data_IF_562908964092
#
_entry.id   IF_562908964092
#
_cell.length_a   1.000
_cell.length_b   1.000
_cell.length_c   1.000
_cell.angle_alpha   90.00
_cell.angle_beta   90.00
_cell.angle_gamma   90.00
#
_symmetry.space_group_name_H-M   'P 1'
#
loop_
_entity.id
_entity.type
_entity.pdbx_description
1 polymer ?
#
# COMPACT_ATOMS: atom_id res chain seq x y z
N UNK A 1 25.02 -14.56 64.74
CA UNK A 1 23.80 -13.98 63.65
C UNK A 1 24.51 -14.06 62.53
N UNK A 2 24.16 -15.24 61.32
CA UNK A 2 24.73 -15.58 59.86
C UNK A 2 24.26 -14.98 59.50
N UNK A 3 24.67 -13.37 58.67
CA UNK A 3 24.53 -12.68 57.24
C UNK A 3 24.28 -13.96 56.29
N UNK A 4 23.59 -14.30 55.89
CA UNK A 4 24.07 -14.98 53.93
C UNK A 4 23.57 -13.75 53.21
N UNK A 5 24.86 -13.51 52.64
CA UNK A 5 24.99 -12.83 51.18
C UNK A 5 24.59 -13.73 50.16
N UNK A 6 23.20 -13.18 49.70
CA UNK A 6 22.62 -14.00 48.29
C UNK A 6 23.31 -13.08 47.05
N UNK A 7 24.08 -14.14 46.86
CA UNK A 7 25.15 -13.47 44.98
C UNK A 7 23.94 -13.67 44.55
N UNK A 8 23.28 -12.89 43.54
CA UNK A 8 22.32 -13.12 42.16
C UNK A 8 23.09 -13.23 41.48
N UNK A 9 23.64 -14.17 40.97
CA UNK A 9 24.57 -14.21 39.43
C UNK A 9 23.79 -14.08 38.57
N UNK A 10 23.75 -12.92 37.61
CA UNK A 10 23.61 -12.70 36.40
C UNK A 10 23.70 -13.57 35.18
N UNK A 11 22.99 -14.38 35.52
CA UNK A 11 23.38 -15.45 34.36
C UNK A 11 23.06 -14.32 32.37
N UNK A 12 23.79 -13.72 32.13
CA UNK A 12 23.78 -13.28 30.48
C UNK A 12 24.15 -14.36 29.84
N UNK A 13 22.53 -14.73 29.68
CA UNK A 13 22.26 -15.46 28.21
C UNK A 13 22.87 -15.08 27.07
N UNK A 14 24.10 -14.72 26.85
CA UNK A 14 24.54 -15.16 25.72
C UNK A 14 23.92 -15.62 24.36
N UNK A 15 22.45 -15.14 23.71
CA UNK A 15 22.40 -16.02 22.64
C UNK A 15 22.85 -15.95 21.68
N UNK A 16 24.03 -17.36 21.48
CA UNK A 16 24.51 -17.81 20.33
C UNK A 16 23.23 -18.16 19.27
N UNK A 17 23.55 -16.37 18.27
CA UNK A 17 23.00 -16.66 16.67
C UNK A 17 23.88 -17.98 16.51
N UNK A 18 22.83 -18.85 15.88
CA UNK A 18 23.14 -19.89 15.39
C UNK A 18 23.81 -19.83 13.77
N UNK A 19 24.90 -19.43 13.58
CA UNK A 19 25.43 -19.67 12.34
C UNK A 19 25.37 -20.43 11.52
N UNK A 20 24.10 -20.85 11.14
CA UNK A 20 24.14 -22.08 10.01
C UNK A 20 25.31 -21.41 8.66
N UNK A 21 26.40 -21.55 8.70
CA UNK A 21 27.12 -21.50 6.99
C UNK A 21 26.47 -22.78 6.30
N UNK A 22 25.13 -22.17 5.58
CA UNK A 22 25.13 -22.50 4.37
C UNK A 22 25.53 -21.38 3.36
N UNK A 23 26.27 -21.28 2.98
CA UNK A 23 26.83 -21.13 1.87
C UNK A 23 25.66 -20.91 0.01
N UNK A 24 24.82 -19.39 0.72
CA UNK A 24 24.21 -18.91 -0.61
C UNK A 24 23.72 -17.26 0.11
N UNK A 25 25.07 -16.47 0.38
CA UNK A 25 25.34 -15.35 0.80
C UNK A 25 24.69 -14.60 -0.64
N UNK A 26 22.90 -14.84 -0.65
CA UNK A 26 22.54 -13.43 -0.99
C UNK A 26 22.04 -12.27 0.09
N UNK A 27 23.41 -11.27 0.25
CA UNK A 27 23.63 -10.46 1.23
C UNK A 27 22.45 -9.45 0.16
N UNK A 28 21.26 -9.63 0.47
CA UNK A 28 20.11 -8.33 0.78
C UNK A 28 20.87 -7.34 1.55
N UNK A 29 21.89 -6.41 0.41
CA UNK A 29 22.18 -5.15 1.29
C UNK A 29 21.05 -4.41 2.13
N UNK A 30 20.83 -4.48 3.60
CA UNK A 30 19.84 -3.83 4.33
C UNK A 30 19.62 -2.72 3.70
N UNK A 31 19.16 -1.77 2.85
CA UNK A 31 18.60 -0.09 2.38
C UNK A 31 18.30 0.63 3.70
N UNK A 32 18.82 1.91 4.08
CA UNK A 32 18.23 2.89 4.77
C UNK A 32 16.76 3.00 4.44
N UNK A 33 15.91 3.41 5.73
CA UNK A 33 14.67 3.88 4.93
C UNK A 33 14.62 4.76 4.17
N UNK A 34 15.49 5.87 4.34
CA UNK A 34 15.43 7.20 3.30
C UNK A 34 15.90 6.72 1.93
N UNK A 35 16.78 5.61 1.73
CA UNK A 35 17.38 5.33 0.52
C UNK A 35 15.89 4.39 -0.17
N UNK A 36 15.07 3.55 1.16
CA UNK A 36 14.42 2.96 0.52
C UNK A 36 12.93 3.59 -0.05
N UNK A 37 12.27 4.60 0.48
CA UNK A 37 11.69 5.84 0.26
C UNK A 37 12.24 6.80 -1.35
N UNK A 38 13.66 6.83 -1.02
CA UNK A 38 13.84 7.12 -2.85
C UNK A 38 13.25 6.25 -3.29
N UNK A 39 14.03 5.11 -3.66
CA UNK A 39 13.47 3.79 -4.54
C UNK A 39 12.29 4.09 -4.72
N UNK A 40 11.47 4.31 -4.03
CA UNK A 40 10.04 4.40 -4.21
C UNK A 40 9.35 5.01 -4.61
N UNK A 41 9.89 6.01 -4.26
CA UNK A 41 9.57 7.62 -5.28
C UNK A 41 9.99 7.69 -6.65
N UNK A 42 11.19 6.97 -7.22
CA UNK A 42 11.53 6.96 -8.56
C UNK A 42 10.68 5.64 -9.18
N UNK A 43 10.89 4.69 -8.48
CA UNK A 43 10.08 3.34 -8.98
C UNK A 43 8.75 3.67 -9.43
N UNK A 44 8.05 4.78 -8.61
CA UNK A 44 6.25 4.99 -8.69
C UNK A 44 6.89 6.19 -10.01
N UNK A 45 7.50 7.30 -10.15
CA UNK A 45 7.39 7.72 -11.37
C UNK A 45 8.02 6.66 -13.03
N UNK A 46 9.21 5.86 -12.25
CA UNK A 46 8.95 4.81 -13.75
C UNK A 46 7.59 3.91 -14.19
N UNK A 47 6.80 3.61 -12.74
CA UNK A 47 5.71 3.03 -13.26
C UNK A 47 4.57 3.75 -14.39
N UNK A 48 4.58 5.28 -13.85
CA UNK A 48 3.59 5.76 -14.66
C UNK A 48 4.08 6.07 -15.42
N UNK A 49 5.28 5.85 -16.03
CA UNK A 49 5.33 6.02 -17.98
C UNK A 49 5.64 4.81 -18.37
N UNK A 50 5.78 3.74 -17.80
CA UNK A 50 5.77 2.11 -18.57
C UNK A 50 4.67 1.52 -18.48
N UNK A 51 3.56 1.97 -17.97
CA UNK A 51 2.31 1.48 -18.12
C UNK A 51 0.92 2.18 -18.51
N UNK A 52 0.04 1.51 -18.53
CA UNK A 52 -0.87 2.56 -19.69
C UNK A 52 -2.37 1.73 -19.10
N UNK A 53 -3.47 2.20 -19.72
CA UNK A 53 -4.71 1.65 -18.97
C UNK A 53 -5.60 0.98 -19.99
N UNK A 54 -5.78 -0.15 -20.62
CA UNK A 54 -6.25 -1.27 -21.40
C UNK A 54 -7.47 -0.52 -21.14
N UNK A 55 -8.77 -1.28 -22.31
CA UNK A 55 -9.83 -1.33 -22.36
C UNK A 55 -10.68 -1.24 -21.18
N UNK A 56 -10.39 -2.41 -20.61
CA UNK A 56 -10.93 -2.55 -19.19
C UNK A 56 -10.74 -1.60 -18.06
N UNK A 57 -9.58 -1.06 -18.13
CA UNK A 57 -9.39 0.13 -17.40
C UNK A 57 -8.23 -0.52 -16.07
N UNK A 58 -7.71 -2.08 -16.97
CA UNK A 58 -6.26 -2.41 -15.81
C UNK A 58 -5.42 -2.02 -15.99
N UNK A 59 -4.17 -1.71 -15.44
CA UNK A 59 -2.80 -1.20 -15.51
C UNK A 59 -2.33 -2.41 -16.03
N UNK A 60 -1.71 -2.02 -17.25
CA UNK A 60 -0.75 -3.01 -18.24
C UNK A 60 0.65 -2.62 -18.67
N UNK A 61 1.34 -3.31 -18.42
CA UNK A 61 2.91 -2.56 -19.11
C UNK A 61 3.16 -2.58 -20.31
N UNK A 62 3.72 -1.34 -20.89
CA UNK A 62 3.93 -1.33 -22.57
C UNK A 62 4.53 -2.31 -22.80
N UNK A 63 4.59 -3.29 -24.10
CA UNK A 63 5.28 -3.99 -24.13
C UNK A 63 6.47 -3.75 -24.96
N UNK A 64 7.33 -4.23 -25.01
CA UNK A 64 8.63 -3.60 -25.75
C UNK A 64 8.66 -4.53 -27.26
N UNK A 65 8.33 -5.28 -27.77
CA UNK A 65 8.12 -6.22 -29.06
C UNK A 65 6.46 -5.85 -29.55
N UNK A 66 5.60 -5.59 -28.93
CA UNK A 66 4.47 -5.31 -29.55
C UNK A 66 4.00 -3.78 -30.08
N UNK A 67 3.14 -3.30 -30.90
CA UNK A 67 3.18 -2.29 -31.63
C UNK A 67 1.59 -2.08 -31.22
N UNK A 68 0.67 -3.07 -30.55
CA UNK A 68 -0.61 -3.05 -30.56
C UNK A 68 -1.26 -2.00 -29.24
N UNK A 69 0.04 -1.39 -28.63
CA UNK A 69 0.24 -0.68 -27.47
C UNK A 69 0.88 0.93 -27.96
N UNK A 70 1.52 0.76 -28.95
CA UNK A 70 2.57 2.15 -28.97
C UNK A 70 1.27 3.59 -28.75
N UNK A 71 -0.30 3.54 -29.43
CA UNK A 71 -0.81 4.48 -28.98
C UNK A 71 -1.63 4.74 -27.98
N UNK A 72 -1.22 3.73 -27.51
CA UNK A 72 -1.64 4.05 -26.04
C UNK A 72 -1.41 5.01 -24.85
N UNK A 73 -2.15 6.09 -23.77
CA UNK A 73 -1.45 6.43 -23.50
C UNK A 73 -1.10 6.55 -22.08
N UNK A 74 0.33 6.93 -22.14
CA UNK A 74 0.97 6.40 -20.04
C UNK A 74 0.19 6.71 -18.95
N UNK A 75 0.36 6.43 -18.03
CA UNK A 75 -0.64 6.73 -17.14
C UNK A 75 0.00 8.48 -16.21
N UNK A 76 1.03 8.60 -16.80
CA UNK A 76 1.69 9.54 -16.28
C UNK A 76 1.13 11.06 -16.89
N UNK A 77 0.00 10.86 -18.37
CA UNK A 77 -0.50 11.67 -18.79
C UNK A 77 -2.10 12.06 -18.56
N UNK A 78 -2.46 10.93 -17.69
CA UNK A 78 -3.98 11.40 -17.03
C UNK A 78 -4.06 12.78 -16.20
N UNK A 79 -3.07 13.46 -15.71
CA UNK A 79 -3.03 14.20 -14.30
C UNK A 79 -2.68 13.43 -13.50
N UNK A 80 -1.55 13.01 -13.09
CA UNK A 80 -1.88 11.99 -12.11
C UNK A 80 -1.90 12.93 -10.51
N UNK A 81 -2.43 12.92 -9.39
CA UNK A 81 -2.10 14.18 -8.00
C UNK A 81 -1.25 13.39 -6.88
N UNK A 82 -0.44 13.51 -6.92
CA UNK A 82 0.50 13.71 -5.55
C UNK A 82 -0.22 14.07 -4.43
N UNK A 83 -0.27 13.85 -3.29
CA UNK A 83 -0.83 14.36 -2.00
C UNK A 83 0.51 14.49 -0.69
N UNK A 84 -0.02 15.15 0.13
CA UNK A 84 1.34 14.92 1.35
C UNK A 84 1.47 13.70 2.04
N UNK A 85 0.95 12.82 1.78
CA UNK A 85 1.13 11.67 2.41
C UNK A 85 2.22 11.00 1.21
N UNK A 86 2.43 11.40 -0.07
CA UNK A 86 2.95 10.80 -0.84
C UNK A 86 1.82 9.48 -2.27
N UNK A 87 0.95 9.99 -1.49
CA UNK A 87 0.01 8.72 -2.07
C UNK A 87 -0.20 9.61 -3.73
N UNK A 88 -0.19 9.32 -4.80
CA UNK A 88 -0.28 9.25 -6.04
C UNK A 88 -1.86 8.58 -6.42
N UNK A 89 -3.01 9.35 -6.89
CA UNK A 89 -3.99 8.92 -7.53
C UNK A 89 -4.27 9.43 -8.73
N UNK A 90 -5.06 8.74 -9.40
CA UNK A 90 -5.60 9.07 -10.87
C UNK A 90 -7.23 8.72 -10.68
N UNK A 91 -8.12 10.33 -11.12
CA UNK A 91 -9.30 10.15 -11.63
C UNK A 91 -10.03 9.71 -12.97
N UNK A 92 -10.15 9.03 -13.33
CA UNK A 92 -10.60 8.39 -14.69
C UNK A 92 -11.95 9.21 -14.96
N UNK A 93 -12.72 9.07 -14.31
CA UNK A 93 -14.78 9.40 -14.09
C UNK A 93 -14.90 10.15 -12.50
N UNK A 94 -15.21 11.17 -13.42
CA UNK A 94 -16.59 11.54 -11.96
C UNK A 94 -17.85 11.60 -12.17
N UNK A 95 -18.28 10.98 -11.63
CA UNK A 95 -19.78 10.75 -11.43
C UNK A 95 -20.58 11.83 -11.38
N UNK A 96 -21.63 12.18 -12.01
CA UNK A 96 -22.46 13.54 -12.45
C UNK A 96 -23.26 13.42 -11.28
N UNK A 97 -23.81 13.01 -10.93
CA UNK A 97 -24.54 12.62 -9.48
C UNK A 97 -23.78 12.03 -7.91
N UNK A 98 -22.71 11.97 -8.21
CA UNK A 98 -21.28 11.91 -7.06
C UNK A 98 -21.72 12.43 -6.09
N UNK A 99 -21.37 11.89 -4.94
CA UNK A 99 -21.61 12.33 -3.42
C UNK A 99 -19.91 12.15 -3.14
N UNK A 100 -19.56 13.32 -2.24
CA UNK A 100 -18.38 13.41 -1.36
C UNK A 100 -18.39 11.89 -0.60
N UNK A 101 -17.05 11.58 -0.30
CA UNK A 101 -17.24 10.73 0.85
C UNK A 101 -16.75 10.86 1.68
N UNK A 102 -17.47 11.13 3.54
CA UNK A 102 -17.32 11.79 4.63
C UNK A 102 -17.10 10.70 5.30
N UNK A 103 -16.52 11.13 6.75
CA UNK A 103 -16.52 9.80 8.16
C UNK A 103 -17.14 9.10 8.45
N UNK A 104 -18.80 9.21 8.02
CA UNK A 104 -19.65 8.62 8.43
C UNK A 104 -20.32 7.90 7.57
N UNK A 105 -19.90 7.81 6.53
CA UNK A 105 -19.80 6.91 5.47
C UNK A 105 -19.78 5.68 5.79
N UNK A 106 -20.58 4.60 5.23
CA UNK A 106 -20.30 3.46 4.76
C UNK A 106 -20.20 2.98 3.23
N UNK A 107 -18.62 2.76 3.19
CA UNK A 107 -18.54 2.69 1.34
C UNK A 107 -18.34 0.90 1.30
N UNK A 108 -18.70 1.13 -0.28
CA UNK A 108 -18.17 -0.14 -0.69
C UNK A 108 -17.62 -0.25 -1.92
N UNK A 109 -16.61 -0.86 -2.02
CA UNK A 109 -15.36 -1.08 -2.94
C UNK A 109 -15.30 -2.18 -3.57
N UNK A 110 -14.80 -1.86 -5.20
CA UNK A 110 -14.57 -2.64 -6.34
C UNK A 110 -13.04 -1.72 -6.24
N UNK A 111 -12.35 -3.34 -6.04
CA UNK A 111 -10.76 -3.10 -6.30
C UNK A 111 -10.07 -4.57 -6.12
N UNK A 112 -8.76 -4.17 -7.67
CA UNK A 112 -7.90 -5.07 -7.26
C UNK A 112 -6.46 -4.42 -6.69
N UNK A 113 -5.94 -4.67 -5.30
CA UNK A 113 -4.94 -4.32 -4.52
C UNK A 113 -3.53 -5.52 -5.14
N UNK A 114 -1.95 -4.28 -5.46
CA UNK A 114 -0.96 -5.10 -5.13
C UNK A 114 -0.30 -4.81 -4.44
N UNK A 115 0.63 -4.90 -3.41
CA UNK A 115 1.68 -4.73 -3.33
C UNK A 115 3.37 -5.04 -3.90
N UNK A 116 4.11 -3.85 -4.03
CA UNK A 116 5.13 -3.95 -4.58
C UNK A 116 6.88 -3.28 -4.13
N UNK A 117 7.60 -3.82 -4.74
CA UNK A 117 9.01 -3.46 -3.68
C UNK A 117 9.67 -2.83 -4.98
N UNK A 118 10.08 -2.09 -4.74
CA UNK A 118 10.99 -0.92 -5.30
C UNK A 118 12.77 -0.83 -5.40
N UNK A 119 13.52 -1.82 -5.94
CA UNK A 119 14.62 -1.91 -6.18
C UNK A 119 15.48 -1.09 -6.67
N UNK A 120 16.90 -1.06 -6.52
CA UNK A 120 17.89 -0.69 -7.90
C UNK A 120 18.94 -1.94 -8.33
N UNK A 121 18.59 -2.34 -9.59
CA UNK A 121 18.78 -2.90 -10.64
C UNK A 121 20.58 -2.75 -10.90
N UNK A 122 21.06 -3.88 -11.33
CA UNK A 122 22.33 -3.81 -11.59
C UNK A 122 22.77 -2.64 -12.72
N UNK A 123 21.89 -1.93 -13.14
CA UNK A 123 21.63 -1.04 -14.60
C UNK A 123 21.66 0.02 -13.71
N UNK A 124 21.74 0.06 -12.66
CA UNK A 124 21.33 1.68 -11.65
C UNK A 124 20.11 2.16 -11.84
N UNK A 125 19.15 1.21 -12.60
CA UNK A 125 17.65 1.66 -12.94
C UNK A 125 17.09 1.09 -11.70
N UNK A 126 16.09 1.93 -10.91
CA UNK A 126 14.93 2.07 -10.05
C UNK A 126 13.88 1.93 -10.58
N UNK A 127 13.04 0.30 -10.18
CA UNK A 127 11.94 -0.34 -10.34
C UNK A 127 11.66 -1.06 -9.59
N UNK A 128 9.97 -1.29 -9.61
CA UNK A 128 9.45 -2.15 -9.08
C UNK A 128 9.63 -3.68 -9.33
N UNK A 129 10.26 -4.16 -9.02
CA UNK A 129 10.88 -5.67 -8.91
C UNK A 129 9.91 -6.44 -9.35
N UNK A 130 8.91 -6.89 -7.93
CA UNK A 130 8.16 -7.71 -7.19
C UNK A 130 6.64 -7.00 -7.28
N UNK A 131 5.64 -7.95 -7.63
CA UNK A 131 4.25 -7.57 -8.19
C UNK A 131 3.38 -8.78 -6.76
N UNK A 132 2.65 -9.00 -5.75
CA UNK A 132 1.83 -9.56 -5.22
C UNK A 132 0.57 -9.06 -4.69
N UNK A 133 -0.09 -9.51 -5.23
CA UNK A 133 -1.77 -9.60 -5.31
C UNK A 133 -1.84 -9.17 -3.23
N UNK A 134 -2.45 -8.34 -2.85
CA UNK A 134 -2.64 -8.02 -1.94
C UNK A 134 -4.39 -8.40 -1.58
N UNK A 135 -5.11 -7.67 -2.19
CA UNK A 135 -6.57 -7.82 -2.30
C UNK A 135 -7.33 -7.79 -3.27
N UNK A 136 -8.34 -8.49 -3.59
CA UNK A 136 -9.41 -8.33 -5.00
C UNK A 136 -10.44 -8.59 -4.28
N UNK A 137 -11.68 -7.89 -4.86
CA UNK A 137 -13.02 -7.85 -4.66
C UNK A 137 -13.51 -7.79 -6.26
N UNK A 138 -12.25 -7.63 -7.62
CA UNK A 138 -12.90 -8.00 -8.78
C UNK A 138 -12.33 -9.37 -9.01
N UNK A 139 -13.67 -10.10 -8.62
CA UNK A 139 -13.70 -11.46 -9.02
C UNK A 139 -14.66 -12.23 -9.86
N UNK A 140 -15.69 -12.99 -10.61
CA UNK A 140 -16.18 -13.38 -11.44
C UNK A 140 -17.30 -12.97 -10.93
N UNK A 141 -17.38 -12.78 -9.32
CA UNK A 141 -19.20 -12.31 -9.00
C UNK A 141 -19.20 -10.05 -9.22
N UNK A 142 -18.07 -9.85 -9.15
CA UNK A 142 -18.06 -8.53 -9.03
C UNK A 142 -18.45 -8.00 -7.93
N UNK A 143 -18.69 -8.17 -6.71
CA UNK A 143 -19.37 -7.82 -5.99
C UNK A 143 -18.54 -6.48 -5.09
N UNK A 144 -19.39 -5.77 -4.27
CA UNK A 144 -18.27 -4.81 -3.78
C UNK A 144 -18.72 -5.39 -2.45
N UNK A 145 -17.29 -5.10 -1.83
CA UNK A 145 -16.97 -5.38 -0.51
C UNK A 145 -17.05 -4.07 0.24
N UNK A 146 -17.72 -4.40 1.53
CA UNK A 146 -17.98 -3.19 2.20
C UNK A 146 -16.90 -3.17 3.36
N UNK A 147 -15.82 -2.24 3.62
CA UNK A 147 -14.59 -1.72 4.02
C UNK A 147 -14.78 -0.56 5.32
N UNK A 148 -14.67 -1.21 6.62
CA UNK A 148 -14.91 -0.35 7.67
C UNK A 148 -13.53 -0.57 7.96
N UNK A 149 -12.33 -1.66 7.73
CA UNK A 149 -11.36 -1.72 8.80
C UNK A 149 -10.21 -1.12 8.14
N UNK A 150 -9.78 -1.22 7.01
CA UNK A 150 -8.55 -0.88 6.00
C UNK A 150 -8.39 0.16 4.99
N UNK A 151 -9.72 0.23 4.82
CA UNK A 151 -9.19 1.41 3.80
C UNK A 151 -9.97 2.75 4.54
N UNK A 152 -10.98 2.31 4.91
CA UNK A 152 -11.95 3.34 5.35
C UNK A 152 -13.33 3.13 6.69
N UNK A 153 -12.62 3.76 7.68
CA UNK A 153 -13.70 3.12 8.92
C UNK A 153 -14.43 4.04 9.29
N UNK A 154 -15.74 3.96 9.53
CA UNK A 154 -17.02 4.62 9.91
C UNK A 154 -16.78 5.40 11.42
N UNK A 155 -16.65 6.35 11.79
CA UNK A 155 -16.90 7.18 12.82
C UNK A 155 -17.31 6.33 14.09
N UNK A 156 -18.84 5.96 13.94
CA UNK A 156 -19.53 4.77 14.74
C UNK A 156 -18.48 3.46 15.52
N UNK A 157 -18.22 3.02 13.91
CA UNK A 157 -17.24 1.70 14.27
C UNK A 157 -15.98 1.90 15.29
N UNK A 158 -15.52 3.10 14.77
CA UNK A 158 -14.41 4.00 15.89
C UNK A 158 -14.56 4.08 17.03
N UNK A 159 -15.68 4.97 17.23
CA UNK A 159 -15.96 5.03 18.97
C UNK A 159 -16.71 4.07 19.45
N UNK A 160 -17.24 2.73 18.69
CA UNK A 160 -17.66 1.64 19.36
C UNK A 160 -16.60 1.07 19.84
N UNK A 161 -15.62 0.71 19.36
CA UNK A 161 -14.36 -0.16 19.53
C UNK A 161 -13.45 0.50 20.89
N UNK A 162 -13.36 1.96 20.44
CA UNK A 162 -12.82 2.67 21.84
C UNK A 162 -13.70 2.68 23.05
N UNK A 163 -15.15 2.77 23.15
CA UNK A 163 -15.89 2.46 23.90
C UNK A 163 -15.32 0.97 24.81
N UNK A 164 -15.55 -0.04 23.74
CA UNK A 164 -15.67 -1.40 24.13
C UNK A 164 -14.27 -1.71 24.64
N UNK A 165 -13.13 -1.61 24.50
CA UNK A 165 -11.57 -1.53 25.16
C UNK A 165 -11.40 -0.41 25.31
N UNK A 166 -12.12 0.62 25.84
CA UNK A 166 -11.46 1.71 26.95
C UNK A 166 -10.04 2.44 26.27
N UNK A 167 -10.26 2.71 24.97
CA UNK A 167 -9.16 3.58 24.17
C UNK A 167 -9.69 4.67 23.32
N UNK A 168 -8.21 4.80 23.15
CA UNK A 168 -8.32 6.39 22.13
C UNK A 168 -8.36 6.45 20.93
N UNK A 169 -8.19 5.32 20.23
CA UNK A 169 -7.17 5.07 18.79
C UNK A 169 -7.98 6.08 17.93
N UNK A 170 -7.50 6.19 17.20
CA UNK A 170 -7.68 7.32 15.59
C UNK A 170 -7.70 6.36 14.37
N UNK A 171 -8.44 7.16 13.61
CA UNK A 171 -8.65 6.34 12.25
C UNK A 171 -7.12 5.81 11.68
N UNK A 172 -6.26 6.56 11.81
CA UNK A 172 -4.54 6.13 11.39
C UNK A 172 -4.27 4.66 11.92
N UNK A 173 -4.72 4.28 13.17
CA UNK A 173 -4.54 2.76 13.46
C UNK A 173 -5.53 1.68 13.03
N UNK A 174 -6.57 1.99 11.79
CA UNK A 174 -7.45 1.01 11.23
C UNK A 174 -7.28 1.27 9.65
N UNK A 175 -6.88 2.06 9.46
CA UNK A 175 -7.07 2.47 8.13
C UNK A 175 -5.32 2.59 7.10
N UNK A 176 -5.27 2.16 5.75
CA UNK A 176 -4.02 2.42 5.52
C UNK A 176 -3.69 4.14 5.62
N UNK A 177 -2.78 4.40 5.59
CA UNK A 177 -1.77 5.32 5.25
C UNK A 177 -1.93 6.29 4.16
N UNK A 178 -2.56 7.60 4.12
CA UNK A 178 -2.66 8.18 2.89
C UNK A 178 -4.17 7.91 2.32
N UNK A 179 -4.72 6.81 2.54
CA UNK A 179 -6.10 6.32 2.01
C UNK A 179 -7.03 7.51 2.08
N UNK A 180 -7.07 7.94 3.61
CA UNK A 180 -8.07 8.79 4.15
C UNK A 180 -8.04 10.08 3.34
N UNK A 181 -6.85 10.62 2.70
CA UNK A 181 -6.35 11.73 2.32
C UNK A 181 -6.74 11.61 0.88
N UNK A 182 -6.86 9.86 0.08
CA UNK A 182 -6.84 9.82 -0.92
C UNK A 182 -8.50 9.91 -1.27
N UNK A 183 -9.28 8.99 -0.46
CA UNK A 183 -10.36 8.51 -0.75
C UNK A 183 -11.38 10.17 0.02
N UNK A 184 -10.91 11.26 -0.21
CA UNK A 184 -11.59 12.65 -0.59
C UNK A 184 -11.67 13.10 -1.27
N UNK A 185 -11.15 12.93 -2.58
CA UNK A 185 -10.63 13.06 -3.63
C UNK A 185 -11.89 12.46 -4.30
N UNK A 186 -12.47 10.91 -4.16
CA UNK A 186 -13.06 10.50 -4.85
C UNK A 186 -15.07 10.89 -4.84
N UNK A 187 -15.57 10.55 -5.13
CA UNK A 187 -16.85 10.12 -5.20
C UNK A 187 -17.61 9.20 -5.97
N UNK A 188 -18.91 8.93 -4.80
CA UNK A 188 -20.09 7.88 -4.88
C UNK A 188 -20.02 7.86 -6.56
N UNK A 189 -20.25 6.66 -6.56
CA UNK A 189 -20.94 5.93 -8.18
C UNK A 189 -22.30 4.99 -7.73
N UNK A 190 -23.01 5.18 -8.17
CA UNK A 190 -24.20 4.53 -8.41
C UNK A 190 -23.64 3.36 -9.22
N UNK A 191 -23.77 1.94 -8.62
CA UNK A 191 -23.59 0.06 -9.61
C UNK A 191 -24.97 -0.24 -9.90
N UNK A 192 -25.05 0.60 -11.40
CA UNK A 192 -26.20 -0.13 -12.15
C UNK A 192 -26.26 -1.81 -12.36
#
# INVERSE_FOLDING_TARGET
MKKIFLFLALASLAITSCNNDDDNNSTTEEVSIETQNTYDDEAIQKFLKDNYFDSRGNIVAFSSTSTTDDNEKPLSDYNPVKLNSGVIYISRYTPPNGKAIVATDKIKLMHNTYTYVAVKGSDNVVKFDSKYPFRTTIITTGTPEIDPAYFHVRTSVLNKYNTDNSTTKTRAFYEMEGFQEAIKNFQSCELN
#
